data_IF_612673780716
#
_entry.id   IF_612673780716
#
_cell.length_a   1.000
_cell.length_b   1.000
_cell.length_c   1.000
_cell.angle_alpha   90.00
_cell.angle_beta   90.00
_cell.angle_gamma   90.00
#
_symmetry.space_group_name_H-M   'P 1'
#
loop_
_entity.id
_entity.type
_entity.pdbx_description
1 polymer ?
#
# COMPACT_ATOMS: atom_id res chain seq x y z
N UNK A 1 3.93 38.30 1.44
CA UNK A 1 4.50 37.99 2.52
C UNK A 1 3.38 36.27 3.05
N UNK A 2 4.22 35.56 3.23
CA UNK A 2 3.35 33.61 3.21
C UNK A 2 3.00 34.06 4.47
N UNK A 3 2.37 33.69 4.76
CA UNK A 3 1.54 33.82 6.09
C UNK A 3 1.15 32.34 6.85
N UNK A 4 1.48 31.45 5.98
CA UNK A 4 1.44 29.72 6.52
C UNK A 4 1.75 29.25 4.98
N UNK A 5 1.84 27.90 5.39
CA UNK A 5 2.04 26.50 4.67
C UNK A 5 1.45 25.63 5.11
N UNK A 6 0.95 24.67 4.22
CA UNK A 6 0.60 23.01 4.58
C UNK A 6 1.21 22.32 3.98
N UNK A 7 1.24 21.77 4.67
CA UNK A 7 2.44 19.80 4.30
C UNK A 7 1.61 18.98 4.53
N UNK A 8 1.58 17.70 3.68
CA UNK A 8 1.34 16.59 3.68
C UNK A 8 2.25 15.97 4.69
N UNK A 9 2.08 14.39 5.13
CA UNK A 9 2.70 13.79 5.92
C UNK A 9 4.07 13.22 4.78
N UNK A 10 3.16 11.96 4.00
CA UNK A 10 3.76 10.77 3.60
C UNK A 10 4.49 11.81 2.38
N UNK A 11 5.44 11.05 1.96
CA UNK A 11 6.35 11.41 0.47
C UNK A 11 7.16 13.48 0.79
N UNK A 12 6.53 13.46 1.84
CA UNK A 12 7.08 15.24 2.34
C UNK A 12 7.70 15.26 3.39
N UNK A 13 7.21 14.86 4.13
CA UNK A 13 7.86 15.09 5.76
C UNK A 13 8.81 13.87 6.37
N UNK A 14 7.72 12.59 5.74
CA UNK A 14 8.58 11.47 6.03
C UNK A 14 8.17 10.29 4.99
N UNK A 15 9.12 9.52 4.11
CA UNK A 15 8.65 8.47 3.55
C UNK A 15 8.37 7.03 4.12
N UNK A 16 6.80 7.24 4.27
CA UNK A 16 5.96 6.19 4.83
C UNK A 16 5.55 4.67 3.58
N UNK A 17 5.97 4.75 2.31
CA UNK A 17 5.37 4.34 1.08
C UNK A 17 5.92 2.97 1.48
N UNK A 18 7.30 3.19 2.10
CA UNK A 18 8.32 1.02 2.12
C UNK A 18 7.29 0.89 3.48
N UNK A 19 7.07 1.33 4.28
CA UNK A 19 6.28 0.71 5.69
C UNK A 19 4.90 0.06 5.22
N UNK A 20 4.27 0.78 3.61
CA UNK A 20 3.27 0.39 3.50
C UNK A 20 3.30 -0.89 2.42
N UNK A 21 4.08 -0.86 2.00
CA UNK A 21 4.70 -1.83 1.10
C UNK A 21 4.77 -3.62 2.06
N UNK A 22 5.64 -3.13 2.84
CA UNK A 22 5.84 -4.30 4.11
C UNK A 22 5.27 -4.67 4.70
N UNK A 23 4.05 -3.69 5.67
CA UNK A 23 2.83 -4.49 6.13
C UNK A 23 2.31 -5.31 4.53
N UNK A 24 1.73 -4.94 3.60
CA UNK A 24 1.02 -5.24 2.50
C UNK A 24 1.77 -6.80 2.41
N UNK A 25 3.21 -7.09 1.91
CA UNK A 25 3.99 -8.13 1.24
C UNK A 25 3.80 -9.15 3.07
N UNK A 26 3.78 -8.43 4.26
CA UNK A 26 3.35 -9.34 5.16
C UNK A 26 2.45 -10.41 5.09
N UNK A 27 1.22 -9.33 5.05
CA UNK A 27 -0.06 -10.02 5.05
C UNK A 27 -0.40 -11.02 3.76
N UNK A 28 0.07 -10.55 2.53
CA UNK A 28 0.27 -11.57 1.55
C UNK A 28 1.22 -12.85 1.75
N UNK A 29 2.14 -12.96 2.67
CA UNK A 29 2.71 -14.13 3.05
C UNK A 29 2.21 -14.74 4.31
N UNK A 30 1.71 -14.11 5.02
CA UNK A 30 0.81 -15.18 5.97
C UNK A 30 -0.77 -15.33 5.18
N UNK A 31 -1.07 -15.60 4.21
CA UNK A 31 -1.87 -15.87 3.54
C UNK A 31 -1.70 -16.80 2.66
N UNK A 32 -0.41 -16.95 2.18
CA UNK A 32 0.62 -18.03 1.71
C UNK A 32 0.96 -17.62 -0.16
N UNK A 33 0.92 -16.41 -0.52
CA UNK A 33 1.42 -16.04 -2.02
C UNK A 33 2.48 -14.66 -1.21
N UNK A 34 3.33 -14.26 -2.10
CA UNK A 34 4.49 -13.20 -2.08
C UNK A 34 3.89 -12.03 -2.66
N UNK A 35 4.07 -11.17 -2.58
CA UNK A 35 3.48 -9.45 -2.85
C UNK A 35 4.77 -9.05 -3.16
N UNK A 36 5.12 -8.40 -4.62
CA UNK A 36 6.20 -7.97 -5.05
C UNK A 36 5.96 -6.32 -5.17
N UNK A 37 7.40 -5.35 -5.36
CA UNK A 37 7.54 -4.27 -5.31
C UNK A 37 6.58 -3.93 -7.23
N UNK A 38 6.73 -4.56 -7.87
CA UNK A 38 5.96 -4.13 -9.34
C UNK A 38 3.98 -4.44 -9.17
N UNK A 39 3.72 -5.03 -7.83
CA UNK A 39 1.97 -5.03 -7.77
C UNK A 39 2.08 -3.77 -7.03
N UNK A 40 2.79 -3.82 -5.43
CA UNK A 40 2.55 -2.25 -4.98
C UNK A 40 2.80 -0.74 -5.45
N UNK A 41 3.37 -1.06 -7.17
CA UNK A 41 3.13 0.16 -7.69
C UNK A 41 1.59 0.37 -8.07
N UNK A 42 0.88 -0.75 -8.60
CA UNK A 42 -0.18 -0.91 -9.06
C UNK A 42 -1.70 -0.45 -7.75
N UNK A 43 -0.57 -0.05 -6.62
CA UNK A 43 -1.34 0.34 -5.66
C UNK A 43 -1.83 1.91 -5.19
N UNK A 44 -0.50 2.60 -5.81
CA UNK A 44 -0.60 4.07 -5.67
C UNK A 44 -1.84 4.53 -6.11
N UNK A 45 -2.06 5.15 -5.24
CA UNK A 45 -3.52 6.15 -5.69
C UNK A 45 -4.97 4.97 -5.12
N UNK A 46 -4.73 3.97 -4.96
CA UNK A 46 -5.56 3.15 -4.85
C UNK A 46 -6.25 3.43 -3.75
N UNK A 47 -7.50 3.07 -2.94
CA UNK A 47 -8.19 3.33 -1.53
C UNK A 47 -7.54 1.64 -0.79
N UNK A 48 -7.36 2.17 0.67
CA UNK A 48 -6.98 0.60 0.95
C UNK A 48 -8.02 -0.55 1.14
N UNK A 49 -9.33 -0.36 1.17
CA UNK A 49 -9.70 -1.59 0.37
C UNK A 49 -10.39 -2.48 -0.96
N UNK A 50 -9.72 -1.31 -1.61
CA UNK A 50 -9.52 -1.90 -3.08
C UNK A 50 -8.42 -2.17 -3.27
N UNK A 51 -7.06 -2.06 -2.74
CA UNK A 51 -5.60 -2.28 -2.92
C UNK A 51 -5.96 -3.99 -1.84
N UNK A 52 -6.82 -4.14 -0.77
CA UNK A 52 -7.06 -5.21 -0.22
C UNK A 52 -7.69 -6.03 -1.34
N UNK A 53 -8.46 -5.59 -1.68
CA UNK A 53 -8.81 -6.78 -2.96
C UNK A 53 -8.60 -7.00 -4.26
N UNK A 54 -7.31 -5.96 -4.65
CA UNK A 54 -6.06 -6.32 -5.66
C UNK A 54 -5.25 -7.61 -4.93
N UNK A 55 -4.57 -7.54 -3.82
CA UNK A 55 -3.90 -8.18 -3.26
C UNK A 55 -4.39 -9.42 -3.07
N UNK A 56 -5.60 -9.84 -2.71
CA UNK A 56 -6.23 -11.02 -2.55
C UNK A 56 -6.20 -11.60 -3.65
N UNK A 57 -6.96 -10.67 -4.98
CA UNK A 57 -7.41 -11.42 -6.39
C UNK A 57 -5.89 -12.13 -6.79
N UNK A 58 -4.40 -11.15 -6.53
CA UNK A 58 -3.57 -11.52 -6.80
C UNK A 58 -2.75 -12.72 -6.45
N UNK A 59 -3.21 -13.31 -5.35
CA UNK A 59 -3.10 -14.30 -4.40
C UNK A 59 -3.80 -15.72 -4.44
N UNK A 60 -4.88 -15.19 -5.26
CA UNK A 60 -5.98 -16.24 -6.06
C UNK A 60 -7.15 -16.33 -4.34
N UNK A 61 -6.86 -15.62 -3.31
CA UNK A 61 -7.83 -15.75 -2.17
C UNK A 61 -9.44 -14.98 -1.79
N UNK A 62 -9.98 -15.75 -1.56
CA UNK A 62 -11.23 -15.45 -1.80
C UNK A 62 -11.59 -15.62 -0.09
N UNK A 63 -11.91 -14.26 0.51
CA UNK A 63 -12.21 -14.44 1.68
C UNK A 63 -13.87 -14.01 1.56
N UNK A 64 -14.62 -15.12 1.86
CA UNK A 64 -16.31 -14.96 1.74
C UNK A 64 -16.73 -14.19 3.44
#
# INVERSE_FOLDING_TARGET
MIKGCIFDLDGVIVDTAKYHFQAWRRLANELGFDFTEEENEKLKGVSRVESLKLILSWGGVEKS
#
